data_IF_623590079177
#
_entry.id   IF_623590079177
#
_cell.length_a   1.000
_cell.length_b   1.000
_cell.length_c   1.000
_cell.angle_alpha   90.00
_cell.angle_beta   90.00
_cell.angle_gamma   90.00
#
_symmetry.space_group_name_H-M   'P 1'
#
loop_
_entity.id
_entity.type
_entity.pdbx_description
1 polymer ?
#
# COMPACT_ATOMS: atom_id res chain seq x y z
N UNK A 1 57.51 -40.24 4.53
CA UNK A 1 58.87 -39.92 5.04
C UNK A 1 59.36 -39.11 6.34
N UNK A 2 59.78 -39.37 7.47
CA UNK A 2 60.48 -38.43 8.11
C UNK A 2 60.03 -37.42 8.67
N UNK A 3 59.53 -37.49 9.93
CA UNK A 3 60.85 -37.87 11.72
C UNK A 3 61.00 -36.19 11.98
N UNK A 4 61.29 -35.77 13.04
CA UNK A 4 61.24 -36.04 14.74
C UNK A 4 61.65 -34.73 14.98
N UNK A 5 60.77 -35.18 16.38
CA UNK A 5 61.55 -34.27 17.79
C UNK A 5 62.44 -34.75 18.10
N UNK A 6 62.80 -33.17 18.78
CA UNK A 6 63.27 -33.46 20.10
C UNK A 6 64.26 -32.19 20.92
N UNK A 7 64.42 -31.41 21.76
CA UNK A 7 64.86 -32.08 23.36
C UNK A 7 65.25 -31.12 23.95
N UNK A 8 65.09 -29.82 24.97
CA UNK A 8 65.40 -29.79 25.87
C UNK A 8 67.09 -29.39 26.56
N UNK A 9 66.98 -28.35 27.42
CA UNK A 9 67.91 -27.85 28.29
C UNK A 9 68.70 -26.48 28.17
N UNK A 10 69.22 -25.52 29.09
CA UNK A 10 68.60 -25.03 30.46
C UNK A 10 69.33 -23.62 31.07
N UNK A 11 69.15 -23.56 32.16
CA UNK A 11 69.54 -23.07 33.21
C UNK A 11 69.68 -21.51 33.45
N UNK A 12 69.38 -21.15 34.54
CA UNK A 12 69.33 -20.11 35.56
C UNK A 12 70.89 -19.23 35.64
N UNK A 13 70.41 -17.72 35.75
CA UNK A 13 70.84 -16.57 36.66
C UNK A 13 70.16 -15.56 37.27
N UNK A 14 69.84 -15.31 38.47
CA UNK A 14 70.07 -14.15 39.52
C UNK A 14 69.84 -12.94 39.20
N UNK A 15 68.99 -12.10 40.13
CA UNK A 15 68.80 -12.42 41.35
C UNK A 15 67.80 -11.20 41.97
N UNK A 16 67.07 -11.00 42.90
CA UNK A 16 66.41 -10.71 44.35
C UNK A 16 65.94 -9.46 44.00
N UNK A 17 64.42 -9.29 43.78
CA UNK A 17 63.72 -8.54 45.51
C UNK A 17 63.91 -6.87 44.76
N UNK A 18 62.17 -6.60 44.61
CA UNK A 18 61.22 -5.77 45.79
C UNK A 18 60.54 -5.27 45.42
N UNK A 19 59.08 -6.33 46.05
CA UNK A 19 58.01 -5.86 45.99
C UNK A 19 57.07 -4.27 46.49
N UNK A 20 56.75 -3.67 45.45
CA UNK A 20 55.96 -2.52 46.16
C UNK A 20 54.09 -3.28 44.70
N UNK A 21 53.34 -3.12 45.75
CA UNK A 21 51.96 -3.35 45.41
C UNK A 21 51.46 -1.83 44.74
N UNK A 22 51.05 -1.84 42.98
CA UNK A 22 50.42 -0.93 42.87
C UNK A 22 49.33 -1.51 41.76
N UNK A 23 47.90 -0.93 42.13
CA UNK A 23 46.86 -1.40 41.24
C UNK A 23 47.05 -0.98 39.61
N UNK A 24 46.92 -1.76 38.87
CA UNK A 24 47.16 -1.73 37.62
C UNK A 24 45.39 -1.15 37.43
N UNK A 25 45.12 -0.43 36.24
CA UNK A 25 43.62 -0.28 36.26
C UNK A 25 44.28 -0.89 34.50
N UNK A 26 43.30 -0.89 34.01
CA UNK A 26 43.25 -2.08 32.78
C UNK A 26 43.05 -0.87 31.82
N UNK A 27 43.60 -0.91 31.07
CA UNK A 27 43.50 0.29 30.09
C UNK A 27 42.37 -0.34 28.99
N UNK A 28 41.23 1.04 28.80
CA UNK A 28 40.21 0.76 28.55
C UNK A 28 40.64 0.38 26.07
N UNK A 29 39.96 -0.30 25.25
CA UNK A 29 39.94 -0.29 23.95
C UNK A 29 40.09 0.95 23.38
N UNK A 30 40.84 0.73 22.61
CA UNK A 30 40.90 1.93 21.15
C UNK A 30 39.46 2.42 20.65
N UNK A 31 38.58 3.38 21.25
CA UNK A 31 37.86 4.06 20.72
C UNK A 31 38.05 4.18 18.89
N UNK A 32 37.40 4.45 17.90
CA UNK A 32 37.31 4.55 16.30
C UNK A 32 37.36 3.99 15.63
N UNK A 33 36.32 3.45 15.58
CA UNK A 33 35.55 2.66 14.31
C UNK A 33 34.39 3.59 13.89
N UNK A 34 33.88 4.59 13.13
CA UNK A 34 32.95 4.92 12.71
C UNK A 34 31.91 4.16 12.00
N UNK A 35 30.84 3.38 12.57
CA UNK A 35 30.11 2.50 12.00
C UNK A 35 29.26 3.71 11.07
N UNK A 36 29.29 3.58 10.05
CA UNK A 36 28.15 4.60 9.00
C UNK A 36 27.35 5.00 9.33
N UNK A 37 26.51 6.25 9.16
CA UNK A 37 25.40 6.50 9.29
C UNK A 37 24.36 6.82 8.93
N UNK A 38 24.18 4.91 8.22
CA UNK A 38 23.63 4.57 6.40
C UNK A 38 22.45 4.09 7.47
N UNK A 39 21.99 3.46 8.43
CA UNK A 39 20.30 3.90 8.85
C UNK A 39 19.52 5.22 8.69
N UNK A 40 20.18 6.13 9.64
CA UNK A 40 19.36 7.72 9.75
C UNK A 40 19.38 7.87 8.21
N UNK A 41 20.82 7.80 7.67
CA UNK A 41 20.78 8.84 6.53
C UNK A 41 19.45 8.81 5.73
N UNK A 42 19.69 7.08 4.99
CA UNK A 42 18.11 6.42 4.85
C UNK A 42 16.84 6.84 4.96
N UNK A 43 16.82 6.69 6.50
CA UNK A 43 15.50 6.98 6.80
C UNK A 43 14.99 9.18 6.68
N UNK A 44 15.92 9.47 6.37
CA UNK A 44 16.15 11.00 6.20
C UNK A 44 15.95 11.12 4.72
N UNK A 45 16.13 10.41 4.06
CA UNK A 45 15.97 10.17 2.30
C UNK A 45 14.96 9.55 1.98
N UNK A 46 14.41 8.68 2.63
CA UNK A 46 12.99 8.43 2.72
C UNK A 46 12.38 9.39 2.37
N UNK A 47 11.96 9.74 3.96
CA UNK A 47 11.22 10.66 4.25
C UNK A 47 10.80 12.09 3.54
N UNK A 48 12.12 12.48 2.76
CA UNK A 48 12.54 13.73 1.79
C UNK A 48 12.02 13.06 0.53
N UNK A 49 11.94 12.54 0.32
CA UNK A 49 11.49 11.47 -1.02
C UNK A 49 9.90 11.56 -0.98
N UNK A 50 9.27 11.32 0.39
CA UNK A 50 7.84 11.08 0.44
C UNK A 50 7.14 12.40 0.29
N UNK A 51 7.87 13.47 1.44
CA UNK A 51 7.36 14.82 1.72
C UNK A 51 7.43 15.63 -0.33
N UNK A 52 8.72 15.45 -0.85
CA UNK A 52 8.58 16.05 -1.73
C UNK A 52 7.58 15.60 -2.74
N UNK A 53 7.26 14.38 -3.26
CA UNK A 53 6.27 13.30 -3.60
C UNK A 53 4.89 13.68 -3.55
N UNK A 54 4.49 14.02 -2.24
CA UNK A 54 3.06 14.14 -1.57
C UNK A 54 3.39 16.03 -1.99
N UNK A 55 4.13 17.17 -1.76
CA UNK A 55 4.09 17.98 -2.00
C UNK A 55 3.27 18.57 -3.63
N UNK A 56 4.33 17.66 -4.54
CA UNK A 56 4.10 17.71 -6.14
C UNK A 56 2.80 16.58 -6.29
N UNK A 57 2.13 15.80 -5.83
CA UNK A 57 0.51 15.67 -6.00
C UNK A 57 -0.37 16.40 -5.58
N UNK A 58 0.06 17.26 -4.14
CA UNK A 58 -1.08 18.22 -3.92
C UNK A 58 -0.76 19.88 -5.35
N UNK A 59 0.02 19.65 -5.93
CA UNK A 59 -0.08 20.66 -6.96
C UNK A 59 -0.91 20.57 -8.01
N UNK A 60 -1.23 19.10 -7.73
CA UNK A 60 -2.62 18.36 -8.65
C UNK A 60 -4.30 19.02 -7.48
N UNK A 61 -4.17 19.41 -7.18
CA UNK A 61 -5.49 19.67 -6.27
C UNK A 61 -6.30 20.72 -6.53
N UNK A 62 -7.48 20.80 -7.63
CA UNK A 62 -7.78 22.38 -7.40
C UNK A 62 -8.55 22.71 -6.83
N UNK A 63 -8.63 24.01 -6.28
CA UNK A 63 -9.53 24.78 -4.81
C UNK A 63 -10.45 25.33 -5.17
N UNK A 64 -11.02 25.42 -7.01
CA UNK A 64 -12.48 25.36 -6.93
C UNK A 64 -13.78 24.73 -7.00
N UNK A 65 -12.97 23.50 -7.47
CA UNK A 65 -14.04 21.81 -7.01
C UNK A 65 -13.69 21.01 -6.15
N UNK A 66 -12.07 21.20 -5.22
CA UNK A 66 -11.75 19.68 -4.57
C UNK A 66 -11.21 18.59 -5.31
N UNK A 67 -11.06 18.52 -6.03
CA UNK A 67 -10.41 17.33 -6.62
C UNK A 67 -8.82 17.40 -7.52
N UNK A 68 -8.51 16.41 -7.09
CA UNK A 68 -6.66 16.30 -7.23
C UNK A 68 -7.63 15.69 -8.84
N UNK A 69 -6.96 16.98 -9.94
CA UNK A 69 -7.11 16.28 -11.47
C UNK A 69 -7.91 17.00 -12.32
N UNK A 70 -7.61 17.98 -13.90
CA UNK A 70 -8.74 17.73 -14.30
C UNK A 70 -10.09 16.84 -15.16
N UNK A 71 -9.38 15.72 -14.91
CA UNK A 71 -9.67 14.36 -15.97
C UNK A 71 -11.23 14.10 -14.95
N UNK A 72 -11.64 13.19 -15.82
CA UNK A 72 -13.46 12.10 -15.75
C UNK A 72 -12.90 11.63 -14.85
N UNK A 73 -11.66 10.81 -14.43
CA UNK A 73 -11.58 9.47 -13.14
C UNK A 73 -12.00 10.29 -11.93
N UNK A 74 -13.39 10.53 -11.45
CA UNK A 74 -13.66 10.94 -10.05
C UNK A 74 -12.78 9.76 -8.76
N UNK A 75 -13.01 8.47 -9.49
CA UNK A 75 -12.36 7.72 -8.13
C UNK A 75 -11.10 8.12 -8.34
N UNK A 76 -10.21 8.75 -8.97
CA UNK A 76 -8.52 9.26 -8.78
C UNK A 76 -8.30 10.17 -7.43
N UNK A 77 -9.30 10.99 -7.30
CA UNK A 77 -9.19 11.86 -6.71
C UNK A 77 -9.38 11.32 -4.68
N UNK A 78 -10.17 10.15 -4.83
CA UNK A 78 -10.37 9.64 -3.72
C UNK A 78 -8.93 8.44 -3.13
N UNK A 79 -8.53 8.28 -4.38
CA UNK A 79 -6.83 7.39 -3.89
C UNK A 79 -6.48 8.51 -3.43
N UNK A 80 -6.48 9.25 -4.34
CA UNK A 80 -5.12 10.60 -4.33
C UNK A 80 -5.37 10.93 -2.43
N UNK A 81 -6.74 11.09 -2.20
CA UNK A 81 -6.87 11.99 -0.41
C UNK A 81 -6.34 10.54 0.24
N UNK A 82 -6.43 9.41 -0.19
CA UNK A 82 -5.56 8.08 0.62
C UNK A 82 -4.38 8.35 0.35
N UNK A 83 -3.83 8.46 -0.37
CA UNK A 83 -1.97 8.46 -0.40
C UNK A 83 -1.73 9.98 0.62
N UNK A 84 -2.66 11.26 0.89
CA UNK A 84 -1.86 12.14 1.45
C UNK A 84 -1.97 11.64 3.22
N UNK A 85 -3.46 10.86 3.14
CA UNK A 85 -3.61 10.73 4.60
C UNK A 85 -2.76 9.26 5.18
N UNK A 86 -2.29 8.61 4.39
CA UNK A 86 -1.25 7.46 4.13
C UNK A 86 -0.04 8.17 4.99
N UNK A 87 0.33 9.39 3.84
CA UNK A 87 2.10 10.25 4.79
C UNK A 87 1.29 10.40 5.83
N UNK A 88 0.65 11.38 5.90
CA UNK A 88 0.50 11.87 7.11
C UNK A 88 0.43 11.01 8.45
N UNK A 89 -0.53 9.99 8.64
CA UNK A 89 -0.07 8.68 9.18
C UNK A 89 1.51 8.14 9.77
N UNK A 90 2.15 8.08 8.15
CA UNK A 90 3.26 7.30 8.40
C UNK A 90 4.05 8.53 8.63
N UNK A 91 4.07 9.37 7.98
CA UNK A 91 5.17 10.62 8.56
C UNK A 91 4.99 11.09 9.96
N UNK A 92 3.74 10.49 10.61
CA UNK A 92 3.36 11.74 11.90
C UNK A 92 3.36 13.42 11.50
N UNK A 93 2.56 13.31 10.34
CA UNK A 93 2.39 15.10 10.15
C UNK A 93 1.13 15.97 9.61
N UNK A 94 0.51 16.85 10.57
CA UNK A 94 -0.74 16.43 9.93
C UNK A 94 -1.45 17.88 9.33
N UNK A 95 -0.08 18.25 8.42
CA UNK A 95 -0.44 19.90 8.23
C UNK A 95 -1.19 19.19 6.35
N UNK A 96 -1.39 18.59 6.08
CA UNK A 96 -2.23 18.27 5.02
C UNK A 96 -4.06 17.89 5.50
N UNK A 97 -4.03 17.77 6.73
CA UNK A 97 -5.84 17.62 7.09
C UNK A 97 -6.57 18.78 6.65
N UNK A 98 -5.96 20.10 6.86
CA UNK A 98 -7.15 21.31 6.27
C UNK A 98 -7.31 21.17 4.77
N UNK A 99 -6.53 20.59 3.90
CA UNK A 99 -6.58 20.33 2.58
C UNK A 99 -7.44 19.38 2.31
N UNK A 100 -7.80 18.39 3.30
CA UNK A 100 -8.43 16.64 2.96
C UNK A 100 -9.96 16.96 3.26
N UNK A 101 -10.09 17.93 4.54
CA UNK A 101 -11.30 18.41 5.05
C UNK A 101 -11.82 19.32 4.21
N UNK A 102 -11.49 20.04 3.55
CA UNK A 102 -11.77 21.39 2.66
C UNK A 102 -12.59 20.58 1.35
N UNK A 103 -11.35 19.52 0.67
CA UNK A 103 -12.21 18.37 -0.51
C UNK A 103 -12.87 17.42 -0.11
N UNK A 104 -13.45 17.10 0.80
CA UNK A 104 -14.60 16.46 1.51
C UNK A 104 -15.86 17.27 1.50
N UNK A 105 -15.77 18.53 2.45
CA UNK A 105 -16.94 19.44 2.30
C UNK A 105 -16.96 19.81 1.18
N UNK A 106 -16.32 19.87 -0.52
CA UNK A 106 -17.05 20.43 -1.57
C UNK A 106 -17.10 18.96 -2.38
N UNK A 107 -17.10 17.63 -1.98
CA UNK A 107 -16.55 16.97 -2.90
C UNK A 107 -18.16 15.96 -2.08
N UNK A 108 -18.62 15.99 -1.31
CA UNK A 108 -19.88 15.59 -0.30
C UNK A 108 -21.37 15.93 -0.97
N UNK A 109 -21.97 16.59 -1.63
CA UNK A 109 -22.75 16.39 -2.88
C UNK A 109 -22.77 15.17 -3.38
N UNK A 110 -24.51 15.31 -4.04
CA UNK A 110 -24.83 14.60 -4.89
C UNK A 110 -23.65 15.00 -6.38
N UNK A 111 -23.13 13.50 -7.43
CA UNK A 111 -22.51 13.82 -8.47
C UNK A 111 -23.80 14.37 -9.32
N UNK A 112 -23.26 15.40 -10.40
CA UNK A 112 -24.07 15.84 -11.56
C UNK A 112 -24.88 14.55 -12.58
N UNK A 113 -23.34 14.05 -12.72
CA UNK A 113 -23.80 12.81 -13.72
C UNK A 113 -24.68 11.39 -12.73
N UNK A 114 -24.14 11.59 -12.17
CA UNK A 114 -25.05 10.30 -10.70
C UNK A 114 -25.88 10.64 -9.16
N UNK A 115 -27.07 11.98 -9.97
CA UNK A 115 -27.42 12.28 -8.80
C UNK A 115 -28.31 11.43 -8.15
N UNK A 116 -29.02 9.71 -8.23
CA UNK A 116 -29.49 9.18 -7.87
C UNK A 116 -28.30 8.67 -6.51
N UNK A 117 -26.88 8.59 -6.74
CA UNK A 117 -26.02 8.22 -5.54
C UNK A 117 -26.90 9.15 -4.44
N UNK A 118 -27.27 10.02 -4.23
CA UNK A 118 -27.54 10.98 -3.43
C UNK A 118 -27.06 11.59 -2.63
N UNK A 119 -25.27 11.31 -2.75
CA UNK A 119 -24.15 11.78 -2.36
C UNK A 119 -24.11 11.64 -0.77
N UNK A 120 -22.62 11.89 -1.15
CA UNK A 120 -21.26 11.25 -0.25
C UNK A 120 -20.80 9.92 -0.86
N UNK A 121 -19.64 10.46 -1.63
CA UNK A 121 -18.95 9.61 -2.70
C UNK A 121 -19.97 8.47 -3.40
N UNK A 122 -21.24 8.30 -3.26
CA UNK A 122 -21.50 7.23 -4.28
C UNK A 122 -21.96 7.67 -5.33
N UNK A 123 -21.41 6.64 -6.64
CA UNK A 123 -21.59 6.75 -7.89
C UNK A 123 -22.16 5.58 -9.08
N UNK A 124 -22.40 5.77 -10.14
CA UNK A 124 -22.37 4.96 -11.11
C UNK A 124 -21.07 3.48 -10.93
N UNK A 125 -19.92 3.79 -10.15
CA UNK A 125 -19.01 2.04 -9.71
C UNK A 125 -19.20 2.08 -8.68
N UNK A 126 -18.95 0.73 -8.35
CA UNK A 126 -18.81 0.55 -6.11
C UNK A 126 -17.70 0.91 -6.02
N UNK A 127 -16.65 0.39 -7.14
CA UNK A 127 -15.14 0.52 -6.72
C UNK A 127 -15.05 2.42 -6.38
N UNK A 128 -15.29 3.25 -7.48
CA UNK A 128 -15.17 4.36 -7.34
C UNK A 128 -15.79 4.79 -5.86
N UNK A 129 -16.93 4.59 -5.56
CA UNK A 129 -17.66 4.42 -3.94
C UNK A 129 -16.34 3.88 -3.00
N UNK A 130 -16.10 2.84 -3.27
CA UNK A 130 -15.15 2.15 -2.01
C UNK A 130 -13.43 3.04 -1.88
N UNK A 131 -12.92 3.83 -2.77
CA UNK A 131 -12.07 4.48 -3.06
C UNK A 131 -12.39 5.43 -1.78
N UNK A 132 -13.31 6.20 -2.08
CA UNK A 132 -14.10 6.96 -1.19
C UNK A 132 -13.70 6.83 -0.11
N UNK A 133 -14.64 5.90 0.48
CA UNK A 133 -14.70 4.94 1.74
C UNK A 133 -13.88 5.21 2.45
N UNK A 134 -12.62 4.01 1.71
CA UNK A 134 -11.55 3.82 2.61
C UNK A 134 -10.80 4.98 3.24
N UNK A 135 -10.33 6.30 2.35
CA UNK A 135 -9.94 7.73 2.75
C UNK A 135 -10.98 7.93 3.71
N UNK A 136 -12.28 7.80 3.95
CA UNK A 136 -12.63 8.57 4.87
C UNK A 136 -13.11 7.76 6.26
N UNK A 137 -12.29 6.25 6.45
CA UNK A 137 -11.99 5.23 7.29
C UNK A 137 -10.61 5.60 7.97
N UNK A 138 -9.62 6.41 6.69
CA UNK A 138 -8.02 6.79 7.46
C UNK A 138 -8.53 8.17 8.28
N UNK A 139 -9.29 9.25 7.86
CA UNK A 139 -9.18 10.67 8.21
C UNK A 139 -9.90 10.49 9.37
N UNK A 140 -10.83 9.08 9.56
CA UNK A 140 -11.44 9.19 10.90
C UNK A 140 -10.33 8.57 11.96
N UNK A 141 -9.29 7.83 11.87
CA UNK A 141 -8.49 7.50 12.32
C UNK A 141 -6.91 9.03 12.52
N UNK A 142 -7.28 9.58 12.02
CA UNK A 142 -6.43 10.65 12.01
C UNK A 142 -6.91 11.66 13.28
N UNK A 143 -8.35 12.18 12.51
CA UNK A 143 -8.78 13.51 13.85
C UNK A 143 -9.87 12.88 14.85
N UNK A 144 -10.50 11.74 14.97
CA UNK A 144 -11.14 10.91 15.70
C UNK A 144 -12.81 11.57 15.21
N UNK A 145 -13.01 12.52 14.40
CA UNK A 145 -13.81 13.02 13.73
C UNK A 145 -14.90 11.79 13.33
N UNK A 146 -16.23 11.73 14.06
CA UNK A 146 -16.93 10.28 13.95
C UNK A 146 -17.85 10.73 12.45
N UNK A 147 -18.05 11.76 12.10
CA UNK A 147 -18.77 12.11 10.93
C UNK A 147 -18.20 11.67 9.61
N UNK A 148 -16.61 11.67 9.66
CA UNK A 148 -15.63 10.45 8.25
C UNK A 148 -16.11 9.32 8.78
N UNK A 149 -16.24 8.65 9.60
CA UNK A 149 -17.04 7.02 9.68
C UNK A 149 -18.09 7.24 9.49
N UNK A 150 -19.25 8.05 9.72
CA UNK A 150 -20.55 7.92 9.06
C UNK A 150 -20.52 8.00 7.55
N UNK A 151 -19.85 8.59 7.03
CA UNK A 151 -20.00 8.61 5.96
C UNK A 151 -19.09 7.63 5.40
N UNK A 152 -18.30 7.09 5.72
CA UNK A 152 -17.75 5.48 5.10
C UNK A 152 -18.82 4.16 5.19
N UNK A 153 -19.71 4.39 6.37
CA UNK A 153 -20.80 3.10 6.39
C UNK A 153 -21.86 3.61 5.36
N UNK A 154 -22.24 5.10 4.94
CA UNK A 154 -23.16 5.24 4.10
C UNK A 154 -22.85 4.74 2.55
N UNK A 155 -21.44 4.76 2.71
CA UNK A 155 -20.78 4.57 1.06
C UNK A 155 -20.60 3.18 1.39
N UNK A 156 -20.52 2.39 2.39
CA UNK A 156 -20.34 0.90 2.51
C UNK A 156 -21.50 0.41 2.06
N UNK A 157 -22.67 0.88 2.48
CA UNK A 157 -24.15 0.48 2.61
C UNK A 157 -24.51 0.43 1.34
N UNK A 158 -24.31 1.56 0.50
CA UNK A 158 -24.41 1.86 -0.88
C UNK A 158 -24.15 0.53 -1.32
N UNK A 159 -22.54 0.08 -1.41
CA UNK A 159 -21.58 -0.69 -2.08
C UNK A 159 -22.45 -2.02 -1.55
N UNK A 160 -23.20 -2.35 -0.48
CA UNK A 160 -23.73 -3.49 0.04
C UNK A 160 -24.96 -3.86 -0.92
N UNK A 161 -25.73 -2.42 -1.75
CA UNK A 161 -27.29 -2.36 -2.00
C UNK A 161 -26.87 -3.22 -3.91
N UNK A 162 -25.63 -3.42 -3.97
CA UNK A 162 -25.21 -3.96 -5.49
C UNK A 162 -24.66 -5.07 -5.05
N UNK A 163 -24.43 -6.20 -3.80
CA UNK A 163 -24.47 -7.66 -3.79
C UNK A 163 -25.62 -8.26 -3.79
N UNK A 164 -25.34 -9.05 -4.99
CA UNK A 164 -26.36 -9.67 -5.11
C UNK A 164 -26.20 -11.43 -5.34
N UNK A 165 -27.23 -12.23 -5.83
CA UNK A 165 -26.53 -13.77 -4.88
C UNK A 165 -26.26 -14.22 -6.89
N UNK A 166 -26.07 -13.51 -7.73
CA UNK A 166 -25.39 -13.62 -8.85
C UNK A 166 -24.26 -14.48 -8.76
N UNK A 167 -23.85 -15.33 -8.93
CA UNK A 167 -22.44 -16.00 -8.43
C UNK A 167 -21.90 -16.41 -7.37
N UNK A 168 -23.63 -16.33 -6.00
CA UNK A 168 -23.36 -17.20 -4.85
C UNK A 168 -23.06 -15.81 -4.09
N UNK A 169 -23.14 -14.79 -4.51
CA UNK A 169 -23.20 -13.40 -3.50
C UNK A 169 -21.86 -12.87 -4.88
N UNK A 170 -21.32 -11.19 -3.73
CA UNK A 170 -20.10 -10.57 -4.46
C UNK A 170 -20.81 -9.24 -5.12
N UNK A 171 -20.16 -8.17 -4.85
CA UNK A 171 -20.99 -6.85 -5.30
C UNK A 171 -20.69 -6.78 -7.11
N UNK A 172 -21.38 -5.71 -7.55
CA UNK A 172 -21.48 -5.62 -8.86
C UNK A 172 -20.46 -4.52 -8.99
N UNK A 173 -19.60 -4.30 -9.83
CA UNK A 173 -18.93 -3.17 -10.40
C UNK A 173 -20.01 -1.80 -11.37
N UNK A 174 -20.14 -2.59 -12.55
CA UNK A 174 -21.09 -1.39 -13.31
C UNK A 174 -22.27 -1.31 -12.73
N UNK A 175 -22.85 -0.68 -12.33
CA UNK A 175 -24.19 -0.43 -11.88
C UNK A 175 -25.47 0.08 -12.82
N UNK A 176 -24.84 0.70 -13.53
CA UNK A 176 -26.06 1.14 -15.06
C UNK A 176 -26.31 -0.14 -15.53
N UNK A 177 -25.05 -0.96 -16.29
CA UNK A 177 -25.41 -2.64 -16.98
C UNK A 177 -25.66 -3.35 -15.98
N UNK A 178 -25.33 -3.32 -14.32
CA UNK A 178 -25.60 -4.52 -13.92
C UNK A 178 -25.02 -5.67 -14.38
N UNK A 179 -23.75 -5.71 -15.29
CA UNK A 179 -23.35 -6.93 -16.04
C UNK A 179 -22.30 -7.54 -15.21
N UNK A 180 -21.12 -6.76 -14.58
CA UNK A 180 -19.55 -7.30 -13.89
C UNK A 180 -19.28 -7.18 -12.62
N UNK A 181 -18.86 -8.42 -12.03
CA UNK A 181 -18.55 -8.37 -10.56
C UNK A 181 -17.19 -9.00 -10.78
N UNK A 182 -16.32 -7.72 -10.48
CA UNK A 182 -14.58 -7.59 -10.94
C UNK A 182 -13.94 -7.98 -9.35
N UNK A 183 -12.65 -7.99 -9.56
CA UNK A 183 -11.77 -8.18 -8.58
C UNK A 183 -11.59 -6.96 -7.67
N UNK A 184 -11.63 -5.69 -8.18
CA UNK A 184 -11.90 -4.68 -7.33
C UNK A 184 -12.46 -3.97 -6.56
N UNK A 185 -13.96 -3.94 -6.89
CA UNK A 185 -14.67 -3.51 -6.03
C UNK A 185 -15.18 -4.21 -5.02
N UNK A 186 -14.92 -5.78 -5.23
CA UNK A 186 -15.04 -6.85 -4.22
C UNK A 186 -13.85 -6.72 -3.42
N UNK A 187 -12.68 -6.55 -3.79
CA UNK A 187 -11.11 -6.28 -2.87
C UNK A 187 -11.47 -4.88 -1.97
N UNK A 188 -12.17 -3.91 -2.41
CA UNK A 188 -12.34 -2.71 -1.59
C UNK A 188 -13.30 -2.96 -0.44
N UNK A 189 -14.75 -3.67 -1.05
CA UNK A 189 -15.45 -3.98 -0.04
C UNK A 189 -14.70 -4.79 0.99
N UNK A 190 -14.10 -5.43 0.73
CA UNK A 190 -13.24 -6.44 1.83
C UNK A 190 -12.53 -5.68 2.54
N UNK A 191 -12.07 -4.71 1.92
CA UNK A 191 -11.08 -3.80 2.62
C UNK A 191 -12.06 -2.82 3.70
N UNK A 192 -12.67 -2.14 2.84
CA UNK A 192 -13.83 -1.27 3.93
C UNK A 192 -14.47 -2.05 5.19
N UNK A 193 -15.11 -3.20 4.93
CA UNK A 193 -16.34 -3.74 6.34
C UNK A 193 -14.81 -4.20 6.99
N UNK A 194 -13.90 -4.57 6.82
CA UNK A 194 -12.96 -5.28 7.79
C UNK A 194 -12.21 -3.76 8.83
N UNK A 195 -11.81 -2.58 7.84
CA UNK A 195 -11.29 -1.31 8.82
C UNK A 195 -12.75 -0.88 9.49
N UNK A 196 -14.04 -1.11 8.78
CA UNK A 196 -14.88 -0.07 9.64
C UNK A 196 -15.41 -1.40 10.95
N UNK A 197 -14.37 -2.27 10.65
CA UNK A 197 -15.09 -3.58 11.96
C UNK A 197 -13.90 -3.28 13.39
N UNK A 198 -12.84 -3.48 12.76
CA UNK A 198 -11.21 -2.69 13.38
C UNK A 198 -11.85 -1.28 13.95
N UNK A 199 -12.50 -0.55 13.01
CA UNK A 199 -12.42 1.61 14.10
C UNK A 199 -13.96 1.07 14.88
N UNK A 200 -14.72 0.06 14.62
CA UNK A 200 -15.92 -0.02 16.04
C UNK A 200 -15.34 -0.85 17.08
N UNK A 201 -15.55 -0.34 18.51
CA UNK A 201 -15.22 -1.03 19.50
C UNK A 201 -16.56 -2.30 19.55
N UNK A 202 -16.36 -3.48 19.49
CA UNK A 202 -17.08 -4.41 19.72
C UNK A 202 -17.99 -4.48 18.35
N UNK A 203 -18.15 -4.20 17.50
CA UNK A 203 -18.55 -4.47 16.43
C UNK A 203 -18.91 -5.64 15.91
N UNK A 204 -20.00 -6.60 15.59
CA UNK A 204 -19.64 -7.96 15.23
C UNK A 204 -20.56 -7.72 13.18
N UNK A 205 -21.55 -6.46 12.84
CA UNK A 205 -22.13 -6.39 12.10
C UNK A 205 -21.00 -6.36 10.54
N UNK A 206 -20.08 -5.43 10.76
CA UNK A 206 -19.15 -5.35 9.55
C UNK A 206 -18.04 -6.45 9.33
N UNK A 207 -17.89 -7.02 10.22
CA UNK A 207 -16.82 -8.18 10.72
C UNK A 207 -17.44 -9.69 10.15
N UNK A 208 -18.76 -9.39 9.89
CA UNK A 208 -19.76 -10.88 9.61
C UNK A 208 -19.84 -10.02 8.02
N UNK A 209 -19.96 -8.94 7.56
CA UNK A 209 -19.86 -8.92 6.09
C UNK A 209 -18.27 -8.98 5.56
N UNK A 210 -17.10 -8.74 6.06
CA UNK A 210 -15.87 -8.87 5.85
C UNK A 210 -15.74 -10.41 5.85
N UNK A 211 -16.43 -11.38 6.45
CA UNK A 211 -16.30 -12.86 6.24
C UNK A 211 -16.97 -13.19 5.30
N UNK A 212 -18.17 -12.69 4.97
CA UNK A 212 -19.17 -13.16 3.93
C UNK A 212 -18.61 -12.79 2.59
N UNK A 213 -17.85 -11.54 2.35
CA UNK A 213 -17.06 -10.96 1.23
C UNK A 213 -16.27 -12.11 1.03
N UNK A 214 -14.84 -12.68 1.69
CA UNK A 214 -14.05 -13.48 1.75
C UNK A 214 -14.00 -14.32 1.49
N UNK A 215 -14.67 -15.44 2.32
CA UNK A 215 -15.22 -16.31 1.93
C UNK A 215 -16.11 -16.62 0.21
N UNK A 216 -16.79 -15.39 -0.22
CA UNK A 216 -17.54 -15.23 -1.65
C UNK A 216 -16.16 -14.95 -2.51
N UNK A 217 -15.23 -14.25 -2.23
CA UNK A 217 -14.16 -13.89 -3.08
C UNK A 217 -12.92 -15.00 -3.05
N UNK A 218 -12.81 -15.78 -2.26
CA UNK A 218 -11.66 -17.38 -2.22
C UNK A 218 -12.43 -18.22 -2.77
N UNK A 219 -13.99 -18.29 -3.01
CA UNK A 219 -14.74 -18.89 -3.44
C UNK A 219 -14.73 -18.79 -5.17
N UNK A 220 -14.76 -18.00 -5.43
CA UNK A 220 -15.36 -17.45 -6.93
C UNK A 220 -14.18 -17.43 -7.78
N UNK A 221 -12.91 -18.13 -7.79
CA UNK A 221 -11.71 -18.49 -8.94
C UNK A 221 -10.89 -17.03 -9.46
N UNK A 222 -11.01 -16.32 -8.95
CA UNK A 222 -10.71 -15.07 -9.30
C UNK A 222 -9.18 -15.27 -9.05
N UNK A 223 -8.51 -15.85 -7.36
CA UNK A 223 -7.25 -15.90 -7.76
C UNK A 223 -6.83 -17.43 -8.25
N UNK A 224 -6.12 -17.09 -9.31
CA UNK A 224 -5.69 -18.15 -10.03
C UNK A 224 -4.65 -18.89 -9.69
N UNK A 225 -4.30 -19.84 -10.61
CA UNK A 225 -3.71 -21.02 -10.06
C UNK A 225 -1.85 -20.78 -9.94
N UNK A 226 -1.51 -19.15 -10.27
CA UNK A 226 -0.06 -18.66 -10.33
C UNK A 226 -0.46 -18.00 -8.90
N UNK A 227 -1.75 -17.97 -8.09
CA UNK A 227 -1.45 -17.17 -7.04
C UNK A 227 -1.91 -15.54 -7.53
N UNK A 228 -2.20 -15.14 -9.00
CA UNK A 228 -2.62 -13.98 -8.95
C UNK A 228 -4.02 -13.75 -9.35
N UNK A 229 -4.50 -12.64 -9.21
CA UNK A 229 -5.75 -12.49 -8.63
C UNK A 229 -6.44 -11.29 -10.30
N UNK A 230 -7.02 -12.78 -11.27
CA UNK A 230 -7.53 -12.44 -12.42
C UNK A 230 -8.74 -11.16 -11.95
N UNK A 231 -9.05 -10.32 -12.95
CA UNK A 231 -9.87 -9.09 -13.45
C UNK A 231 -11.11 -9.28 -12.85
N UNK A 232 -11.68 -10.45 -13.02
CA UNK A 232 -13.37 -10.94 -12.84
C UNK A 232 -14.17 -12.06 -13.10
N UNK A 233 -15.53 -11.97 -13.36
CA UNK A 233 -16.12 -13.08 -13.52
C UNK A 233 -16.86 -13.01 -14.87
N UNK A 234 -16.98 -14.20 -15.62
CA UNK A 234 -17.71 -14.43 -16.73
C UNK A 234 -19.49 -14.08 -16.10
N UNK A 235 -20.48 -14.01 -16.88
CA UNK A 235 -21.89 -14.27 -16.92
C UNK A 235 -21.87 -15.79 -16.39
N UNK A 236 -21.02 -16.96 -16.60
CA UNK A 236 -21.17 -18.05 -16.19
C UNK A 236 -20.34 -18.48 -15.07
N UNK A 237 -20.36 -17.02 -14.37
CA UNK A 237 -19.76 -17.57 -13.00
C UNK A 237 -18.52 -17.78 -12.41
N UNK A 238 -17.46 -18.47 -14.16
CA UNK A 238 -16.17 -18.67 -13.92
C UNK A 238 -15.39 -17.53 -13.58
N UNK A 239 -13.93 -17.73 -13.33
CA UNK A 239 -13.00 -16.43 -13.70
C UNK A 239 -12.96 -15.91 -14.71
N UNK A 240 -13.10 -14.74 -15.10
CA UNK A 240 -12.97 -14.59 -16.69
C UNK A 240 -11.41 -14.91 -17.02
N UNK A 241 -10.30 -14.99 -16.32
CA UNK A 241 -8.84 -15.36 -16.64
C UNK A 241 -8.07 -14.20 -17.19
N UNK A 242 -8.96 -12.81 -17.38
CA UNK A 242 -8.22 -11.29 -17.54
C UNK A 242 -6.85 -10.87 -16.87
N UNK A 243 -6.89 -10.08 -17.34
CA UNK A 243 -5.99 -9.11 -16.79
C UNK A 243 -5.20 -8.91 -15.51
N UNK A 244 -4.04 -9.66 -15.20
CA UNK A 244 -3.77 -9.72 -13.20
C UNK A 244 -3.33 -8.14 -13.30
N UNK A 245 -3.78 -7.52 -13.12
CA UNK A 245 -3.45 -5.96 -12.79
C UNK A 245 -3.00 -5.89 -11.52
N UNK A 246 -1.89 -4.76 -10.76
CA UNK A 246 -1.61 -4.80 -10.14
C UNK A 246 -2.42 -4.82 -8.79
N UNK A 247 -3.00 -3.65 -8.69
CA UNK A 247 -3.99 -2.43 -8.11
C UNK A 247 -4.86 -4.12 -7.37
N UNK A 248 -5.50 -4.91 -8.46
CA UNK A 248 -6.11 -6.12 -8.50
C UNK A 248 -5.46 -6.81 -6.92
N UNK A 249 -4.31 -6.93 -6.80
CA UNK A 249 -3.22 -8.02 -6.27
C UNK A 249 -3.13 -7.28 -5.03
N UNK A 250 -2.87 -5.94 -5.08
CA UNK A 250 -2.72 -5.03 -4.17
C UNK A 250 -3.99 -4.52 -3.12
N UNK A 251 -5.25 -4.50 -3.80
CA UNK A 251 -6.19 -3.93 -2.61
C UNK A 251 -7.22 -5.65 -2.01
N UNK A 252 -6.69 -6.99 -2.59
CA UNK A 252 -7.14 -8.10 -1.82
C UNK A 252 -6.43 -8.23 -0.69
N UNK A 253 -4.52 -8.09 -1.18
CA UNK A 253 -3.36 -7.96 0.16
C UNK A 253 -4.45 -7.42 1.27
N UNK A 254 -4.60 -5.92 1.05
CA UNK A 254 -4.79 -4.84 2.46
C UNK A 254 -6.29 -5.33 2.79
N UNK A 255 -7.18 -5.77 2.00
CA UNK A 255 -8.03 -6.48 2.87
C UNK A 255 -8.14 -7.57 3.67
N UNK A 256 -6.94 -8.41 3.30
CA UNK A 256 -6.68 -9.47 3.60
C UNK A 256 -6.08 -9.26 5.09
N UNK A 257 -5.21 -8.20 4.87
CA UNK A 257 -4.52 -7.79 6.65
C UNK A 257 -5.20 -7.02 7.27
N UNK A 258 -6.71 -6.48 6.63
CA UNK A 258 -7.65 -5.75 7.84
C UNK A 258 -8.56 -6.88 8.16
N UNK A 259 -8.47 -7.44 7.29
CA UNK A 259 -9.26 -9.05 7.91
C UNK A 259 -8.96 -9.92 8.90
N UNK A 260 -7.23 -10.02 8.79
CA UNK A 260 -6.04 -10.35 9.64
C UNK A 260 -6.40 -9.90 10.94
N UNK A 261 -6.13 -8.48 10.99
CA UNK A 261 -7.03 -8.22 12.48
C UNK A 261 -7.56 -7.86 13.23
N UNK A 262 -8.93 -7.73 12.23
CA UNK A 262 -10.38 -8.74 12.75
C UNK A 262 -10.61 -9.61 13.41
N UNK A 263 -9.91 -10.77 12.73
CA UNK A 263 -10.33 -11.94 13.29
C UNK A 263 -9.40 -12.68 14.20
N UNK A 264 -7.95 -12.06 14.20
CA UNK A 264 -6.77 -12.84 14.64
C UNK A 264 -6.26 -14.11 13.78
N UNK A 265 -6.62 -14.29 12.56
CA UNK A 265 -7.06 -15.18 12.06
C UNK A 265 -5.16 -15.23 11.01
N UNK A 266 -4.14 -15.68 11.80
CA UNK A 266 -2.95 -15.53 10.64
C UNK A 266 -2.78 -15.76 9.26
N UNK A 267 -3.95 -17.52 8.87
CA UNK A 267 -3.97 -17.79 7.30
C UNK A 267 -4.56 -16.85 6.63
N UNK A 268 -4.66 -15.91 7.02
CA UNK A 268 -5.13 -14.66 5.99
C UNK A 268 -3.55 -13.80 5.59
N UNK A 269 -3.15 -13.84 6.33
CA UNK A 269 -1.80 -13.30 6.35
C UNK A 269 -0.70 -14.31 5.04
N UNK A 270 -0.94 -15.47 5.33
CA UNK A 270 -0.08 -16.41 4.28
C UNK A 270 -0.54 -16.32 3.24
N UNK A 271 -2.18 -16.30 3.52
CA UNK A 271 -2.56 -15.90 1.91
C UNK A 271 -1.88 -14.56 0.75
N UNK A 272 -2.37 -13.36 1.57
CA UNK A 272 -1.85 -12.30 1.05
C UNK A 272 -0.30 -12.26 0.60
N UNK A 273 0.44 -13.23 1.53
CA UNK A 273 2.17 -13.47 1.08
C UNK A 273 1.82 -13.85 0.17
N UNK A 274 1.31 -15.39 0.03
CA UNK A 274 1.63 -16.19 -1.56
C UNK A 274 1.34 -14.77 -2.70
N UNK A 275 0.05 -14.13 -2.79
CA UNK A 275 -0.42 -13.33 -3.70
C UNK A 275 1.05 -11.94 -3.72
N UNK A 276 1.64 -11.42 -3.07
CA UNK A 276 2.57 -10.80 -2.75
C UNK A 276 4.36 -11.23 -3.08
N UNK A 277 4.30 -12.52 -2.99
CA UNK A 277 5.68 -13.34 -3.17
C UNK A 277 5.47 -13.25 -5.09
N UNK A 278 4.19 -13.87 -4.85
CA UNK A 278 3.56 -14.15 -6.61
C UNK A 278 3.73 -13.06 -8.01
N UNK A 279 3.11 -12.26 -7.24
CA UNK A 279 3.43 -10.56 -7.80
C UNK A 279 4.49 -9.75 -8.22
N UNK A 280 5.39 -10.03 -6.91
CA UNK A 280 6.82 -9.74 -7.23
C UNK A 280 8.05 -10.66 -7.95
N UNK A 281 7.64 -12.08 -8.22
CA UNK A 281 8.01 -12.95 -9.35
C UNK A 281 7.61 -13.01 -10.62
N UNK A 282 6.60 -12.64 -10.92
CA UNK A 282 5.89 -12.54 -11.99
C UNK A 282 6.80 -11.79 -13.25
N UNK A 283 7.11 -12.34 -14.16
CA UNK A 283 7.51 -11.83 -15.16
C UNK A 283 6.99 -10.80 -15.85
N UNK A 284 5.30 -10.87 -15.16
CA UNK A 284 4.71 -9.92 -16.31
C UNK A 284 4.84 -8.57 -15.42
N UNK A 285 5.14 -8.62 -14.30
CA UNK A 285 3.83 -7.72 -13.40
C UNK A 285 5.42 -7.11 -12.37
N UNK A 286 6.73 -7.59 -12.53
CA UNK A 286 7.87 -7.48 -12.23
C UNK A 286 9.14 -7.48 -13.10
N UNK A 287 8.70 -7.46 -14.72
CA UNK A 287 10.10 -7.67 -15.45
C UNK A 287 11.36 -7.03 -14.55
N UNK A 288 12.07 -7.80 -14.60
CA UNK A 288 13.80 -7.23 -13.56
C UNK A 288 13.57 -6.85 -12.15
N UNK A 289 12.32 -7.45 -11.86
CA UNK A 289 12.58 -6.71 -10.74
C UNK A 289 11.97 -5.63 -10.31
N UNK A 290 11.40 -4.80 -11.52
CA UNK A 290 10.78 -3.74 -11.25
C UNK A 290 8.69 -3.69 -11.40
N UNK A 291 8.25 -3.01 -10.47
CA UNK A 291 6.80 -3.45 -10.62
C UNK A 291 6.58 -2.62 -11.88
N UNK A 292 5.75 -3.44 -12.63
CA UNK A 292 5.13 -2.96 -13.78
C UNK A 292 3.91 -3.79 -14.17
N UNK A 293 3.02 -2.37 -15.25
CA UNK A 293 1.78 -2.63 -15.34
C UNK A 293 1.59 -3.37 -16.77
N UNK A 294 0.74 -4.30 -17.18
CA UNK A 294 0.67 -4.78 -18.17
C UNK A 294 0.73 -4.11 -19.38
N UNK A 295 0.53 -3.22 -19.45
CA UNK A 295 -0.03 -2.14 -20.18
C UNK A 295 1.53 -1.23 -20.90
N UNK A 296 2.75 -1.09 -19.84
CA UNK A 296 3.60 -0.43 -20.08
C UNK A 296 4.34 -0.76 -21.00
N UNK A 297 5.63 -0.09 -21.96
CA UNK A 297 5.40 1.50 -21.35
C UNK A 297 4.76 2.79 -21.82
N UNK A 298 3.94 2.46 -22.77
CA UNK A 298 3.14 3.62 -23.42
C UNK A 298 1.92 3.21 -23.67
N UNK A 299 1.14 2.43 -23.25
CA UNK A 299 -0.14 1.95 -23.83
C UNK A 299 -1.12 2.08 -22.67
N UNK A 300 -1.04 2.20 -21.48
CA UNK A 300 -1.62 2.37 -19.98
C UNK A 300 -2.67 3.61 -20.37
N UNK A 301 -3.72 3.80 -20.04
CA UNK A 301 -4.56 4.81 -19.57
C UNK A 301 -4.45 5.50 -18.56
N UNK A 302 -5.47 6.67 -18.23
CA UNK A 302 -5.05 7.59 -16.53
C UNK A 302 -5.50 6.48 -15.74
N UNK A 303 -6.26 5.41 -15.53
CA UNK A 303 -6.51 4.91 -14.86
C UNK A 303 -5.41 4.14 -14.21
N UNK A 304 -5.17 2.93 -15.34
CA UNK A 304 -3.72 1.99 -15.20
C UNK A 304 -2.72 2.63 -14.33
N UNK A 305 -1.99 3.75 -15.10
CA UNK A 305 -1.20 4.72 -14.51
C UNK A 305 -1.30 4.87 -12.71
N UNK A 306 -2.19 5.01 -12.31
CA UNK A 306 -2.34 4.54 -11.06
C UNK A 306 -1.96 3.34 -10.14
N UNK A 307 -2.02 2.33 -10.48
CA UNK A 307 -2.18 1.09 -10.14
C UNK A 307 -1.24 0.74 -9.57
N UNK A 308 0.17 0.74 -9.96
CA UNK A 308 1.10 -0.02 -8.69
C UNK A 308 1.13 1.03 -7.98
N UNK A 309 0.67 2.27 -7.36
CA UNK A 309 0.76 2.95 -6.37
C UNK A 309 0.05 1.91 -5.21
N UNK A 310 -0.90 1.94 -5.48
CA UNK A 310 -2.31 0.87 -4.89
C UNK A 310 -1.67 -0.52 -4.74
N UNK A 311 -0.89 -1.29 -5.50
CA UNK A 311 0.29 -2.18 -4.80
C UNK A 311 0.84 -1.90 -4.08
N UNK A 312 1.61 -0.90 -4.16
CA UNK A 312 2.93 -0.49 -3.14
C UNK A 312 2.46 -0.42 -1.76
N UNK A 313 1.15 0.32 -1.78
CA UNK A 313 0.73 1.04 -0.20
C UNK A 313 0.37 -0.25 0.53
N UNK A 314 -0.35 -1.33 -0.10
CA UNK A 314 -0.76 -2.86 0.65
C UNK A 314 0.22 -3.57 0.73
N UNK A 315 0.98 -3.48 -0.29
CA UNK A 315 2.23 -4.06 0.43
C UNK A 315 2.97 -3.60 1.35
N UNK A 316 2.90 -2.51 1.76
CA UNK A 316 3.99 -2.06 2.84
C UNK A 316 2.70 -2.14 4.18
N UNK A 317 1.50 -2.29 4.21
CA UNK A 317 0.03 -2.52 5.53
C UNK A 317 0.47 -4.15 5.81
N UNK A 318 1.01 -4.74 4.64
CA UNK A 318 1.14 -6.07 4.90
C UNK A 318 2.60 -6.55 5.11
N UNK A 319 3.59 -5.68 4.89
CA UNK A 319 5.11 -5.81 5.56
C UNK A 319 5.16 -5.44 7.02
N UNK A 320 4.00 -3.80 7.57
CA UNK A 320 4.35 -3.54 8.29
C UNK A 320 3.76 -4.85 9.76
N UNK A 321 2.97 -5.44 9.28
CA UNK A 321 2.00 -6.26 10.30
C UNK A 321 2.80 -8.10 10.09
N UNK A 322 3.85 -8.30 9.24
CA UNK A 322 4.82 -9.61 9.14
C UNK A 322 6.38 -9.44 9.97
N UNK A 323 6.25 -10.44 10.79
CA UNK A 323 7.82 -10.37 11.12
C UNK A 323 8.86 -10.49 10.12
N UNK A 324 9.92 -9.58 10.27
CA UNK A 324 11.02 -8.88 9.78
C UNK A 324 10.36 -8.21 8.68
N UNK A 325 9.54 -7.52 8.01
CA UNK A 325 9.63 -6.99 7.33
C UNK A 325 9.97 -7.14 5.99
N UNK A 326 9.50 -8.39 5.56
CA UNK A 326 10.34 -9.09 4.21
C UNK A 326 10.16 -8.01 2.84
N UNK A 327 9.02 -6.78 2.69
CA UNK A 327 9.19 -6.52 1.43
C UNK A 327 9.59 -5.37 1.51
N UNK A 328 10.07 -4.61 3.00
CA UNK A 328 10.52 -3.22 2.88
C UNK A 328 12.05 -3.31 2.35
N UNK A 329 12.83 -3.68 1.80
CA UNK A 329 13.48 -3.52 1.13
C UNK A 329 13.30 -3.34 -0.29
N UNK A 330 12.45 -4.28 -0.62
CA UNK A 330 12.42 -4.04 -1.93
C UNK A 330 11.36 -2.77 -2.35
N UNK A 331 10.43 -2.53 -1.10
CA UNK A 331 10.06 -0.88 -1.77
C UNK A 331 10.79 -0.01 -1.49
N UNK A 332 12.04 -0.01 -0.65
CA UNK A 332 12.89 1.01 -1.10
C UNK A 332 13.61 1.26 -1.76
N UNK A 333 14.10 -0.12 -2.61
CA UNK A 333 14.25 -0.19 -3.68
C UNK A 333 13.92 -0.10 -5.04
N UNK A 334 12.31 0.28 -4.96
CA UNK A 334 11.42 0.50 -6.18
C UNK A 334 11.44 1.83 -6.24
N UNK A 335 11.25 2.24 -4.84
CA UNK A 335 11.21 4.10 -4.33
C UNK A 335 12.66 4.77 -4.42
N UNK A 336 13.67 4.15 -4.52
CA UNK A 336 15.33 4.64 -5.04
C UNK A 336 15.05 4.93 -6.27
N UNK A 337 14.86 3.58 -6.99
CA UNK A 337 14.93 3.93 -8.49
C UNK A 337 14.17 4.72 -9.54
N UNK A 338 12.61 4.48 -8.95
CA UNK A 338 11.93 6.10 -9.60
C UNK A 338 11.85 7.26 -9.47
N UNK A 339 12.68 7.35 -7.95
CA UNK A 339 12.91 8.37 -7.59
C UNK A 339 14.27 9.49 -8.45
N UNK A 340 15.11 8.24 -8.44
CA UNK A 340 16.42 8.42 -9.67
C UNK A 340 15.95 8.61 -10.89
N UNK A 341 15.19 8.03 -11.84
CA UNK A 341 15.36 8.11 -13.07
C UNK A 341 13.83 8.28 -14.05
N UNK A 342 12.79 8.15 -12.83
CA UNK A 342 11.37 9.04 -13.33
C UNK A 342 10.71 9.18 -12.67
N UNK A 343 10.95 10.72 -12.44
CA UNK A 343 11.43 11.41 -11.96
C UNK A 343 11.70 12.88 -12.77
N UNK A 344 10.99 14.14 -12.91
CA UNK A 344 11.33 15.38 -12.97
C UNK A 344 11.57 16.50 -11.70
N UNK A 345 12.46 17.71 -12.38
CA UNK A 345 12.74 18.45 -11.05
C UNK A 345 11.14 19.22 -10.44
N UNK A 346 10.13 18.91 -10.96
CA UNK A 346 9.23 19.22 -10.09
C UNK A 346 8.60 18.65 -9.32
N UNK A 347 9.63 17.61 -9.10
CA UNK A 347 9.23 16.12 -8.09
C UNK A 347 7.43 15.45 -8.75
N UNK A 348 7.55 15.69 -10.11
CA UNK A 348 6.50 14.57 -10.62
C UNK A 348 7.10 13.03 -11.21
N UNK A 349 6.13 12.17 -11.32
CA UNK A 349 6.35 10.90 -11.49
C UNK A 349 6.01 10.51 -12.49
N UNK A 350 6.71 9.71 -13.45
CA UNK A 350 6.32 8.86 -14.68
C UNK A 350 5.51 7.78 -14.70
N UNK A 351 4.89 7.09 -15.51
CA UNK A 351 4.61 5.67 -15.75
C UNK A 351 5.50 4.86 -15.40
N UNK A 352 7.01 4.66 -16.06
CA UNK A 352 7.50 3.59 -15.64
C UNK A 352 8.73 3.63 -14.49
N UNK A 353 8.48 3.08 -13.59
CA UNK A 353 9.54 3.22 -12.27
C UNK A 353 10.96 3.04 -12.67
N UNK A 354 11.10 2.29 -13.65
CA UNK A 354 12.39 2.04 -14.20
C UNK A 354 13.41 3.03 -15.26
N UNK A 355 12.26 3.97 -15.44
CA UNK A 355 12.24 5.52 -16.11
C UNK A 355 12.99 4.99 -17.37
N UNK A 356 12.98 5.84 -18.67
CA UNK A 356 13.44 7.43 -18.05
C UNK A 356 11.95 7.88 -17.80
N UNK A 357 11.15 9.36 -16.73
CA UNK A 357 10.15 9.89 -16.92
C UNK A 357 9.45 10.60 -18.17
N UNK A 358 8.38 10.03 -18.15
CA UNK A 358 7.51 10.21 -19.55
C UNK A 358 6.60 11.59 -20.08
N UNK A 359 6.09 11.37 -18.19
CA UNK A 359 5.10 12.73 -18.15
C UNK A 359 4.29 12.66 -17.08
N UNK A 360 3.89 13.78 -16.48
CA UNK A 360 3.03 13.98 -15.50
C UNK A 360 1.59 13.96 -15.78
N UNK A 361 0.61 13.23 -15.20
CA UNK A 361 -0.74 13.23 -14.71
C UNK A 361 -0.86 12.68 -13.79
N UNK A 362 -2.13 12.90 -12.96
CA UNK A 362 -2.85 12.31 -11.74
C UNK A 362 -2.39 11.14 -11.24
N UNK A 363 -2.65 10.23 -12.20
CA UNK A 363 -2.57 8.45 -12.14
C UNK A 363 -0.93 8.03 -11.99
N UNK A 364 0.10 8.74 -12.65
CA UNK A 364 1.21 8.36 -12.28
C UNK A 364 1.53 9.54 -11.13
N UNK A 365 1.45 10.35 -10.75
CA UNK A 365 1.59 10.87 -9.91
C UNK A 365 1.34 10.49 -8.10
N UNK A 366 0.13 10.37 -8.53
CA UNK A 366 -0.59 8.95 -7.19
C UNK A 366 0.06 7.70 -7.25
N UNK A 367 0.66 7.13 -8.40
CA UNK A 367 1.52 5.90 -8.37
C UNK A 367 2.64 5.94 -7.44
N UNK A 368 3.53 7.14 -8.04
CA UNK A 368 4.70 7.24 -7.60
C UNK A 368 5.40 7.97 -6.00
N UNK A 369 3.53 8.40 -5.47
CA UNK A 369 3.96 9.09 -4.51
C UNK A 369 3.52 7.78 -3.56
N UNK A 370 2.35 7.67 -3.84
CA UNK A 370 1.87 6.03 -2.70
C UNK A 370 3.44 5.22 -2.54
N UNK A 371 3.98 4.99 -3.46
CA UNK A 371 5.73 4.18 -3.75
C UNK A 371 6.25 5.28 -2.68
N UNK A 372 6.52 6.27 -2.54
CA UNK A 372 7.68 7.04 -1.37
C UNK A 372 6.96 6.98 -0.26
N UNK A 373 5.33 6.86 -0.13
CA UNK A 373 5.13 6.67 0.94
C UNK A 373 5.00 5.64 1.76
N UNK A 374 4.54 4.29 1.13
CA UNK A 374 4.93 3.17 0.89
C UNK A 374 6.39 2.65 1.47
N UNK A 375 7.77 3.23 0.80
CA UNK A 375 9.32 3.48 1.62
C UNK A 375 9.25 4.19 2.80
N UNK A 376 8.54 4.51 3.50
CA UNK A 376 8.77 5.06 4.68
C UNK A 376 9.07 3.85 5.81
#
# INVERSE_FOLDING_TARGET
MQSTWKVIIGAAAGALMIGTTTISAQAAPPDGAHRPPQVQTQSDSSRHHAAAAVAALVDFYNPENGRFDPGPSWWQTGNSLQVVLDFEQRANDTSYLPLVEEAVTMLRAPQDWWPQGGGEFRTDSTDDTGWYALAMVRLYELTGKTEYLDIAKLDEAYMRDYWDDRCGGGIVWDIPSNSYKNAISNSLYLKLTASLHNAIPGDTFYLSRALEEWEWFKASGMINSDHLVNDGLRDDCTSNGGTTWTYNQGSLIGGLVELAEATGDRSLLTEARAIADATLSSPALAPGGVLTEPCEPTRCNTDQSAFKGIFARNLAELDDVLPGHPYKKWLKNQAELAYSVDRNDANQFGLSWGGPFDRADIGRQDSGTSLMVAAL
#
